data_IF_408414469694
#
_entry.id   IF_408414469694
#
_cell.length_a   1.000
_cell.length_b   1.000
_cell.length_c   1.000
_cell.angle_alpha   90.00
_cell.angle_beta   90.00
_cell.angle_gamma   90.00
#
_symmetry.space_group_name_H-M   'P 1'
#
loop_
_entity.id
_entity.type
_entity.pdbx_description
1 polymer ?
#
# COMPACT_ATOMS: atom_id res chain seq x y z
N UNK A 1 -3.44 18.16 -11.47
CA UNK A 1 -2.68 19.80 -11.22
C UNK A 1 -1.07 19.55 -11.04
N UNK A 2 0.00 20.25 -11.04
CA UNK A 2 0.94 20.72 -10.59
C UNK A 2 1.56 21.57 -9.60
N UNK A 3 1.94 21.23 -8.34
CA UNK A 3 2.63 22.31 -7.26
C UNK A 3 3.66 22.16 -7.17
N UNK A 4 4.78 22.89 -6.88
CA UNK A 4 5.94 22.88 -6.34
C UNK A 4 6.07 23.09 -4.96
N UNK A 5 6.00 21.47 -4.36
CA UNK A 5 6.14 21.80 -3.15
C UNK A 5 7.19 22.27 -1.72
N UNK A 6 8.06 22.50 -2.56
CA UNK A 6 9.63 22.44 -1.85
C UNK A 6 10.38 23.10 -3.32
N UNK A 7 11.88 23.49 -3.15
CA UNK A 7 12.32 23.51 -4.43
C UNK A 7 12.85 22.55 -5.40
N UNK A 8 12.51 22.98 -6.51
CA UNK A 8 12.77 21.38 -7.47
C UNK A 8 12.02 20.02 -7.04
N UNK A 9 10.87 20.23 -5.77
CA UNK A 9 10.13 19.01 -5.80
C UNK A 9 8.87 19.18 -6.52
N UNK A 10 8.49 18.87 -6.96
CA UNK A 10 6.80 18.97 -7.49
C UNK A 10 6.12 17.80 -7.35
N UNK A 11 4.89 18.41 -7.07
CA UNK A 11 3.60 17.07 -6.99
C UNK A 11 2.52 16.64 -8.28
N UNK A 12 2.89 16.35 -9.16
CA UNK A 12 1.71 16.08 -9.86
C UNK A 12 0.06 14.91 -9.41
N UNK A 13 -0.33 15.44 -9.39
CA UNK A 13 -1.72 14.87 -9.07
C UNK A 13 -1.99 13.97 -10.13
N UNK A 14 -2.21 12.64 -9.98
CA UNK A 14 -2.93 11.69 -11.16
C UNK A 14 -4.10 11.28 -11.08
N UNK A 15 -5.12 11.50 -11.68
CA UNK A 15 -6.61 11.12 -11.02
C UNK A 15 -6.57 9.79 -11.38
N UNK A 16 -7.57 9.25 -10.45
CA UNK A 16 -7.84 7.70 -10.09
C UNK A 16 -9.46 7.79 -10.56
N UNK A 17 -9.91 7.40 -11.69
CA UNK A 17 -11.14 7.64 -12.12
C UNK A 17 -11.97 6.20 -11.29
N UNK A 18 -13.49 6.13 -10.51
CA UNK A 18 -13.63 4.99 -10.05
C UNK A 18 -13.37 4.80 -8.58
N UNK A 19 -11.98 4.95 -8.37
CA UNK A 19 -11.57 4.73 -7.39
C UNK A 19 -11.74 5.92 -6.17
N UNK A 20 -12.20 5.34 -4.89
CA UNK A 20 -12.41 6.24 -3.59
C UNK A 20 -11.38 6.88 -3.42
N UNK A 21 -9.63 6.87 -3.48
CA UNK A 21 -8.56 7.44 -3.35
C UNK A 21 -8.99 8.43 -3.98
N UNK A 22 -9.49 8.98 -5.39
CA UNK A 22 -9.65 10.09 -5.97
C UNK A 22 -8.23 10.14 -7.12
N UNK A 23 -7.01 10.24 -6.67
CA UNK A 23 -5.84 10.46 -7.24
C UNK A 23 -5.02 9.81 -6.39
N UNK A 24 -3.64 9.93 -7.12
CA UNK A 24 -2.24 9.66 -6.37
C UNK A 24 -1.38 10.56 -6.39
N UNK A 25 -0.28 10.99 -5.86
CA UNK A 25 0.61 12.03 -5.66
C UNK A 25 1.83 11.86 -6.34
N UNK A 26 2.00 11.79 -7.54
CA UNK A 26 3.26 11.56 -7.90
C UNK A 26 4.08 12.39 -7.89
N UNK A 27 5.30 12.40 -7.35
CA UNK A 27 6.26 13.33 -7.04
C UNK A 27 7.54 13.54 -8.22
N UNK A 28 8.13 14.75 -8.43
CA UNK A 28 9.12 15.04 -9.29
C UNK A 28 10.23 15.90 -8.21
N UNK A 29 11.46 15.05 -8.53
CA UNK A 29 12.69 15.92 -8.05
C UNK A 29 13.21 16.30 -9.40
N UNK A 30 12.98 17.53 -9.62
CA UNK A 30 13.93 18.40 -10.65
C UNK A 30 15.39 18.12 -10.60
N UNK A 31 16.10 18.04 -11.67
CA UNK A 31 17.26 18.66 -11.88
C UNK A 31 17.48 18.45 -13.22
N UNK A 32 18.65 19.41 -13.54
CA UNK A 32 19.46 19.86 -14.89
C UNK A 32 19.68 18.61 -15.85
N UNK A 33 20.30 17.62 -14.68
CA UNK A 33 21.01 17.02 -15.29
C UNK A 33 20.21 15.53 -15.50
N UNK A 34 19.38 15.16 -14.22
CA UNK A 34 18.57 13.62 -13.92
C UNK A 34 17.60 14.23 -13.23
N UNK A 35 16.43 13.85 -12.96
CA UNK A 35 15.18 14.34 -12.46
C UNK A 35 14.89 12.54 -12.00
N UNK A 36 14.29 12.30 -10.70
CA UNK A 36 13.45 11.20 -10.09
C UNK A 36 11.71 11.58 -10.18
N UNK A 37 11.25 10.75 -10.48
CA UNK A 37 9.90 10.37 -10.52
C UNK A 37 9.88 9.09 -9.34
N UNK A 38 8.91 9.87 -8.49
CA UNK A 38 8.32 8.62 -7.66
C UNK A 38 6.85 8.65 -7.67
N UNK A 39 6.61 7.35 -7.77
CA UNK A 39 5.32 6.54 -8.14
C UNK A 39 4.54 7.17 -9.43
N UNK A 40 3.78 6.67 -10.17
CA UNK A 40 3.38 7.12 -11.79
C UNK A 40 1.82 6.72 -11.61
N UNK A 41 1.23 6.28 -11.66
CA UNK A 41 -0.50 5.78 -11.90
C UNK A 41 -0.63 5.05 -12.38
N UNK A 42 -2.16 4.09 -12.14
CA UNK A 42 -2.68 2.45 -12.84
C UNK A 42 -2.11 2.96 -14.58
N UNK A 43 -1.92 1.73 -15.42
CA UNK A 43 -2.29 1.86 -16.73
C UNK A 43 -3.22 1.82 -17.44
N UNK A 44 -3.82 3.18 -17.23
CA UNK A 44 -5.08 4.14 -17.89
C UNK A 44 -4.76 5.11 -18.53
N UNK A 45 -5.33 5.46 -19.62
CA UNK A 45 -5.27 6.71 -20.77
C UNK A 45 -5.01 8.07 -19.80
N UNK A 46 -6.49 8.29 -18.12
CA UNK A 46 -6.65 9.51 -17.71
C UNK A 46 -5.04 9.57 -16.88
N UNK A 47 -4.51 8.53 -16.27
CA UNK A 47 -3.26 8.49 -16.05
C UNK A 47 -2.29 8.96 -16.61
N UNK A 48 -2.14 8.50 -17.61
CA UNK A 48 -0.86 8.87 -18.68
C UNK A 48 -0.71 9.97 -19.27
N UNK A 49 -2.12 10.96 -19.45
CA UNK A 49 -2.65 11.69 -20.02
C UNK A 49 -1.92 13.00 -19.21
N UNK A 50 -1.98 13.18 -17.74
CA UNK A 50 -2.15 13.77 -16.57
C UNK A 50 -0.95 13.89 -16.27
N UNK A 51 0.18 12.60 -16.31
CA UNK A 51 1.87 12.42 -16.05
C UNK A 51 2.17 12.99 -17.25
N UNK A 52 1.91 12.32 -18.30
CA UNK A 52 2.38 13.52 -19.68
C UNK A 52 2.47 15.07 -19.76
N UNK A 53 1.44 15.45 -19.55
CA UNK A 53 1.01 16.67 -18.96
C UNK A 53 1.68 17.78 -17.99
N UNK A 54 2.04 16.83 -16.77
CA UNK A 54 2.48 17.35 -16.18
C UNK A 54 4.23 17.55 -16.34
N UNK A 55 4.84 16.43 -16.60
CA UNK A 55 6.19 16.20 -16.83
C UNK A 55 6.37 16.88 -18.00
N UNK A 56 5.23 17.68 -19.26
CA UNK A 56 5.48 18.65 -20.50
C UNK A 56 5.63 19.59 -19.69
N UNK A 57 4.80 20.13 -18.87
CA UNK A 57 4.66 21.83 -17.86
C UNK A 57 6.37 21.91 -17.41
N UNK A 58 6.49 20.91 -16.69
CA UNK A 58 8.27 21.15 -16.17
C UNK A 58 9.36 21.17 -16.94
N UNK A 59 8.85 20.78 -17.85
CA UNK A 59 10.18 20.67 -19.58
C UNK A 59 11.06 19.55 -19.06
N UNK A 60 10.39 18.50 -18.40
CA UNK A 60 11.27 17.49 -18.10
C UNK A 60 11.18 16.38 -19.64
N UNK A 61 12.20 15.59 -20.12
CA UNK A 61 12.60 15.02 -21.22
C UNK A 61 12.87 13.40 -19.99
N UNK A 62 11.86 12.47 -20.78
CA UNK A 62 11.42 11.40 -20.33
C UNK A 62 12.89 10.18 -20.60
N UNK A 63 13.46 11.03 -21.32
CA UNK A 63 15.54 10.28 -21.17
C UNK A 63 16.23 10.75 -19.87
N UNK A 64 16.17 11.81 -19.51
CA UNK A 64 16.76 12.33 -18.74
C UNK A 64 15.56 12.23 -16.83
N UNK A 65 14.97 10.85 -17.06
CA UNK A 65 14.17 10.69 -15.53
C UNK A 65 14.46 8.89 -15.40
N UNK A 66 14.77 9.43 -13.89
CA UNK A 66 14.84 7.67 -13.09
C UNK A 66 13.40 7.57 -12.56
N UNK A 67 12.69 6.50 -12.21
CA UNK A 67 11.57 6.02 -11.59
C UNK A 67 12.26 5.27 -9.94
N UNK A 68 11.29 5.82 -9.13
CA UNK A 68 11.66 5.23 -7.45
C UNK A 68 10.09 5.10 -7.29
N UNK A 69 9.55 3.41 -6.89
CA UNK A 69 8.51 2.30 -6.83
C UNK A 69 8.80 2.33 -5.73
N UNK A 70 7.70 2.72 -4.76
CA UNK A 70 7.58 3.06 -3.18
C UNK A 70 7.21 1.55 -3.05
N UNK A 71 5.90 0.90 -3.66
CA UNK A 71 5.66 -0.47 -3.30
C UNK A 71 4.49 -0.80 -4.75
N UNK A 72 4.27 -2.36 -4.77
CA UNK A 72 4.09 -3.20 -5.71
C UNK A 72 2.54 -2.65 -5.88
N UNK A 73 1.60 -1.92 -5.64
CA UNK A 73 0.52 -1.61 -6.05
C UNK A 73 -0.18 -0.85 -7.24
N UNK A 74 -0.69 -1.13 -8.13
CA UNK A 74 -0.82 -0.82 -9.74
C UNK A 74 -1.33 0.63 -9.86
N UNK A 75 -1.34 1.33 -8.88
CA UNK A 75 -1.85 2.99 -8.98
C UNK A 75 -0.42 3.68 -8.73
N UNK A 76 1.04 2.92 -8.15
CA UNK A 76 2.16 3.29 -7.98
C UNK A 76 2.91 2.98 -9.15
N UNK A 77 3.19 1.54 -9.83
CA UNK A 77 4.10 1.52 -10.77
C UNK A 77 3.35 1.51 -11.78
N UNK A 78 2.06 0.94 -12.50
CA UNK A 78 1.56 0.37 -13.43
C UNK A 78 1.81 1.51 -14.70
N UNK A 79 2.27 2.84 -14.63
CA UNK A 79 2.62 3.41 -15.82
C UNK A 79 4.18 3.16 -16.05
N UNK A 80 5.01 2.51 -15.36
CA UNK A 80 6.44 2.64 -15.23
C UNK A 80 7.11 2.05 -16.76
N UNK A 81 6.18 1.03 -17.03
CA UNK A 81 6.86 0.75 -18.40
C UNK A 81 6.18 1.14 -19.53
N UNK A 82 5.03 1.73 -19.48
CA UNK A 82 5.16 3.09 -20.79
C UNK A 82 5.82 4.16 -20.68
N UNK A 83 6.31 4.94 -20.00
CA UNK A 83 7.13 5.92 -18.94
C UNK A 83 8.45 5.68 -19.04
N UNK A 84 9.06 4.82 -19.11
CA UNK A 84 10.87 4.26 -19.14
C UNK A 84 11.23 4.36 -20.57
N UNK A 85 12.88 4.73 -20.31
CA UNK A 85 13.35 4.82 -21.58
C UNK A 85 15.20 3.91 -21.68
N UNK A 86 15.90 3.76 -22.44
CA UNK A 86 16.76 2.76 -22.33
C UNK A 86 17.94 3.27 -21.51
N UNK A 87 17.17 4.49 -20.92
CA UNK A 87 18.41 5.03 -19.95
C UNK A 87 18.20 5.27 -18.71
N UNK A 88 16.62 5.45 -18.42
CA UNK A 88 16.40 5.18 -16.97
C UNK A 88 16.60 4.32 -15.86
N UNK A 89 16.75 4.28 -15.03
CA UNK A 89 16.51 3.68 -14.10
C UNK A 89 15.06 3.45 -13.50
N UNK A 90 14.93 2.44 -13.24
CA UNK A 90 13.76 2.08 -12.36
C UNK A 90 14.38 1.53 -10.37
N UNK A 91 14.11 2.03 -9.80
CA UNK A 91 14.67 1.59 -8.38
C UNK A 91 13.17 0.74 -7.70
N UNK A 92 13.38 -0.32 -7.12
CA UNK A 92 12.33 -1.10 -6.49
C UNK A 92 12.90 -1.73 -5.15
N UNK A 93 12.22 -2.13 -4.36
CA UNK A 93 12.57 -3.04 -3.55
C UNK A 93 12.05 -4.62 -4.15
N UNK A 94 13.50 -5.12 -3.55
CA UNK A 94 13.80 -6.53 -3.66
C UNK A 94 12.42 -7.77 -3.59
N UNK A 95 11.65 -7.41 -2.34
CA UNK A 95 10.29 -8.59 -2.30
C UNK A 95 9.38 -7.96 -2.89
N UNK A 96 9.36 -6.71 -2.89
CA UNK A 96 7.61 -6.54 -4.29
C UNK A 96 8.01 -6.84 -5.08
N UNK A 97 9.93 -6.65 -6.28
CA UNK A 97 9.78 -7.15 -7.37
C UNK A 97 9.94 -8.74 -7.59
N UNK A 98 10.40 -9.43 -6.66
CA UNK A 98 9.92 -10.84 -6.67
C UNK A 98 8.58 -11.45 -6.42
N UNK A 99 7.87 -10.87 -6.10
CA UNK A 99 6.45 -11.24 -6.02
C UNK A 99 5.68 -10.70 -7.40
N UNK A 100 6.42 -10.02 -8.03
CA UNK A 100 5.81 -9.30 -9.28
C UNK A 100 6.34 -10.42 -9.89
N UNK A 101 7.25 -10.64 -10.44
CA UNK A 101 8.14 -11.11 -11.47
C UNK A 101 7.84 -13.00 -11.21
N UNK A 102 7.51 -13.25 -9.82
CA UNK A 102 6.73 -14.88 -9.58
C UNK A 102 5.83 -15.05 -10.31
N UNK A 103 4.75 -14.03 -11.06
CA UNK A 103 3.36 -14.19 -11.65
C UNK A 103 2.30 -15.12 -10.50
N UNK A 104 1.20 -15.60 -10.84
CA UNK A 104 0.20 -16.77 -9.90
C UNK A 104 0.21 -15.96 -8.91
N UNK A 105 0.04 -14.59 -8.47
CA UNK A 105 -0.58 -14.14 -6.91
C UNK A 105 -1.93 -13.90 -7.36
N UNK A 106 -2.26 -13.46 -8.19
CA UNK A 106 -3.87 -13.72 -8.11
C UNK A 106 -4.57 -15.29 -7.79
N UNK A 107 -4.14 -16.11 -8.29
CA UNK A 107 -4.46 -17.63 -8.19
C UNK A 107 -4.62 -18.17 -6.64
N UNK A 108 -3.24 -17.69 -5.96
CA UNK A 108 -3.05 -17.52 -4.71
C UNK A 108 -3.71 -17.14 -3.86
N UNK A 109 -4.36 -15.54 -4.32
CA UNK A 109 -5.32 -15.03 -3.32
C UNK A 109 -6.51 -15.56 -3.18
N UNK A 110 -7.13 -15.83 -4.40
CA UNK A 110 -8.60 -17.07 -4.96
C UNK A 110 -8.38 -17.98 -4.11
N UNK A 111 -7.75 -18.44 -3.90
CA UNK A 111 -7.47 -19.44 -3.17
C UNK A 111 -7.90 -19.54 -1.52
N UNK A 112 -6.92 -18.30 -1.28
CA UNK A 112 -6.64 -18.17 0.40
C UNK A 112 -7.77 -17.49 0.27
N UNK A 113 -8.68 -16.82 -0.59
CA UNK A 113 -9.89 -16.17 -0.25
C UNK A 113 -11.00 -17.16 0.52
N UNK A 114 -11.22 -18.39 -0.83
CA UNK A 114 -11.83 -19.42 -0.23
C UNK A 114 -11.78 -19.81 1.01
N UNK A 115 -10.58 -20.39 1.42
CA UNK A 115 -10.03 -20.85 2.70
C UNK A 115 -10.59 -20.06 3.68
N UNK A 116 -10.60 -18.43 3.30
CA UNK A 116 -11.04 -17.56 4.74
C UNK A 116 -12.39 -17.12 4.48
N UNK A 117 -13.36 -18.13 3.68
CA UNK A 117 -14.76 -17.75 3.87
C UNK A 117 -15.48 -16.84 2.90
N UNK A 118 -14.60 -16.50 1.85
CA UNK A 118 -15.33 -15.43 0.82
C UNK A 118 -15.83 -16.44 0.23
N UNK A 119 -17.21 -15.46 -0.47
CA UNK A 119 -18.33 -16.33 -1.58
C UNK A 119 -17.80 -16.43 -2.67
N UNK A 120 -18.06 -17.85 -2.97
CA UNK A 120 -17.24 -18.12 -4.57
C UNK A 120 -18.44 -17.46 -5.61
N UNK A 121 -19.87 -16.78 -5.05
CA UNK A 121 -20.74 -16.38 -6.13
C UNK A 121 -19.66 -14.98 -6.54
N UNK A 122 -18.88 -14.36 -5.46
CA UNK A 122 -18.66 -12.68 -5.55
C UNK A 122 -16.80 -12.96 -5.91
N UNK A 123 -16.47 -14.11 -5.87
CA UNK A 123 -14.76 -13.67 -6.34
C UNK A 123 -14.65 -13.36 -7.55
N UNK A 124 -15.40 -13.65 -8.26
CA UNK A 124 -15.32 -13.49 -9.55
C UNK A 124 -15.57 -11.69 -9.77
N UNK A 125 -16.44 -11.50 -9.52
CA UNK A 125 -16.76 -10.09 -9.70
C UNK A 125 -15.56 -9.25 -8.64
N UNK A 126 -15.03 -9.81 -7.50
CA UNK A 126 -14.09 -9.12 -6.89
C UNK A 126 -12.94 -8.91 -7.94
N UNK A 127 -12.46 -10.22 -8.09
CA UNK A 127 -11.30 -10.05 -9.00
C UNK A 127 -11.31 -8.91 -10.64
N UNK A 128 -12.67 -9.24 -11.15
CA UNK A 128 -12.39 -8.05 -12.03
C UNK A 128 -12.93 -6.87 -12.01
N UNK A 129 -12.98 -6.22 -10.26
CA UNK A 129 -13.32 -5.02 -9.88
C UNK A 129 -11.68 -4.72 -9.35
N UNK A 130 -11.07 -5.46 -9.28
CA UNK A 130 -9.81 -4.97 -8.63
C UNK A 130 -8.88 -3.95 -9.31
N UNK A 131 -8.38 -2.92 -8.47
CA UNK A 131 -7.53 -2.18 -9.78
C UNK A 131 -6.36 -2.48 -9.83
N UNK A 132 -5.45 -3.27 -9.22
CA UNK A 132 -4.78 -4.01 -9.52
C UNK A 132 -4.24 -5.60 -10.78
N UNK A 133 -5.75 -6.37 -10.89
CA UNK A 133 -6.13 -7.04 -11.22
C UNK A 133 -6.00 -5.88 -12.94
N UNK A 134 -7.19 -5.04 -12.57
CA UNK A 134 -7.40 -4.19 -14.40
C UNK A 134 -7.08 -3.83 -14.74
N UNK A 135 -5.71 -3.04 -14.03
CA UNK A 135 -4.98 -1.95 -14.54
C UNK A 135 -3.32 -1.66 -13.71
N UNK A 136 -2.66 -3.29 -13.83
CA UNK A 136 -1.56 -3.45 -13.25
C UNK A 136 -1.39 -3.58 -14.18
N UNK A 137 0.54 -3.55 -14.81
CA UNK A 137 1.41 -3.82 -15.96
C UNK A 137 2.51 -4.57 -15.50
N UNK A 138 3.17 -5.37 -16.41
CA UNK A 138 4.41 -6.60 -16.45
C UNK A 138 5.86 -5.36 -16.44
N UNK A 139 6.67 -5.05 -15.17
CA UNK A 139 7.92 -4.75 -15.25
C UNK A 139 8.94 -5.92 -16.07
N UNK A 140 8.75 -5.50 -17.50
CA UNK A 140 9.73 -6.14 -18.03
C UNK A 140 11.04 -5.45 -18.74
N UNK A 141 11.28 -4.94 -17.63
CA UNK A 141 12.68 -4.03 -17.66
C UNK A 141 13.46 -4.05 -16.66
N UNK A 142 14.86 -3.93 -16.74
CA UNK A 142 15.57 -4.17 -15.67
C UNK A 142 15.31 -3.42 -14.54
N UNK A 143 15.54 -3.72 -13.39
CA UNK A 143 15.41 -3.07 -12.07
C UNK A 143 16.57 -2.95 -11.42
N UNK A 144 16.91 -1.42 -10.51
CA UNK A 144 18.01 -1.33 -9.94
C UNK A 144 17.17 -1.66 -8.26
N UNK A 145 17.70 -2.92 -7.75
CA UNK A 145 17.30 -2.94 -6.59
C UNK A 145 17.77 -2.17 -5.36
N UNK A 146 16.82 -1.36 -4.22
CA UNK A 146 17.24 -1.01 -3.41
C UNK A 146 16.72 -1.59 -2.28
N UNK A 147 17.39 -1.69 -1.08
CA UNK A 147 17.57 -1.82 0.10
C UNK A 147 17.56 -0.98 1.34
N UNK A 148 17.48 -1.54 2.81
CA UNK A 148 17.79 -0.45 3.87
C UNK A 148 19.06 0.27 3.88
N UNK A 149 18.88 1.66 4.16
CA UNK A 149 19.93 1.93 4.05
C UNK A 149 21.04 2.73 2.66
N UNK A 150 20.23 2.20 1.63
CA UNK A 150 21.20 2.47 0.39
C UNK A 150 20.65 4.09 -0.10
N UNK A 151 21.29 5.18 -0.92
CA UNK A 151 21.24 6.24 -1.14
C UNK A 151 20.76 6.41 -2.57
N UNK A 152 20.05 7.79 -2.74
CA UNK A 152 19.73 8.26 -4.29
C UNK A 152 19.96 9.60 -4.21
N UNK A 153 20.72 9.61 -4.78
CA UNK A 153 20.99 11.43 -5.18
C UNK A 153 20.42 11.98 -6.49
N UNK A 154 20.16 12.97 -6.19
CA UNK A 154 19.46 13.74 -7.14
C UNK A 154 19.62 15.35 -6.91
N UNK A 155 20.05 15.82 -7.93
CA UNK A 155 20.66 17.36 -7.46
C UNK A 155 21.23 17.67 -6.49
N UNK A 156 20.30 18.47 -5.69
CA UNK A 156 20.94 18.91 -3.76
C UNK A 156 20.26 17.96 -2.94
N UNK A 157 19.92 17.05 -3.36
CA UNK A 157 18.91 15.89 -2.42
C UNK A 157 19.76 14.73 -2.50
N UNK A 158 19.82 14.22 -1.36
CA UNK A 158 20.15 12.89 -0.75
C UNK A 158 19.31 12.22 0.12
N UNK A 159 18.80 11.27 -0.61
CA UNK A 159 17.66 10.68 -0.13
C UNK A 159 17.79 9.09 0.44
N UNK A 160 17.64 8.69 1.75
CA UNK A 160 17.91 7.32 2.13
C UNK A 160 16.69 6.49 2.30
N UNK A 161 16.96 5.75 1.72
CA UNK A 161 16.04 4.38 1.28
C UNK A 161 15.52 3.65 2.72
N UNK A 162 14.16 3.62 2.98
CA UNK A 162 13.50 3.23 4.67
C UNK A 162 12.82 2.21 3.90
N UNK A 163 12.78 0.82 4.40
CA UNK A 163 11.62 0.19 4.46
C UNK A 163 11.09 -0.36 5.62
N UNK A 164 9.39 0.04 4.71
CA UNK A 164 8.47 0.19 6.08
C UNK A 164 7.60 -0.67 5.18
N UNK A 165 7.94 -2.45 5.66
CA UNK A 165 7.42 -3.41 5.30
C UNK A 165 5.92 -3.23 6.27
N UNK A 166 4.45 -3.58 5.62
CA UNK A 166 3.36 -3.68 6.28
C UNK A 166 2.39 -3.55 5.22
N UNK A 167 2.29 -3.02 4.98
CA UNK A 167 1.14 -2.43 3.61
C UNK A 167 1.26 -3.28 2.22
N UNK A 168 2.72 -3.34 1.94
CA UNK A 168 2.89 -4.53 1.16
C UNK A 168 4.51 -5.13 1.91
N UNK A 169 4.86 -6.06 1.43
CA UNK A 169 6.40 -6.81 1.95
C UNK A 169 7.71 -6.02 1.60
N UNK A 170 7.43 -5.19 0.27
CA UNK A 170 8.85 -4.87 -0.27
C UNK A 170 8.20 -3.18 -0.02
N UNK A 171 7.21 -2.55 0.75
CA UNK A 171 7.02 -0.81 1.01
C UNK A 171 8.45 -0.03 1.25
N UNK A 172 8.79 0.67 0.69
CA UNK A 172 9.99 1.53 0.97
C UNK A 172 9.49 3.60 0.80
N UNK A 173 9.32 3.61 1.63
CA UNK A 173 9.52 5.10 2.03
C UNK A 173 10.81 5.73 1.57
N UNK A 174 11.38 6.63 0.73
CA UNK A 174 12.29 7.73 0.71
C UNK A 174 12.36 8.87 1.91
N UNK A 175 13.57 9.26 2.34
CA UNK A 175 14.13 9.70 3.68
C UNK A 175 14.81 11.06 2.79
N UNK A 176 14.93 11.98 3.11
CA UNK A 176 16.01 13.31 2.89
C UNK A 176 16.33 14.27 4.18
N UNK A 177 16.82 13.91 5.35
CA UNK A 177 17.35 13.99 6.52
C UNK A 177 17.87 15.71 6.61
N UNK A 178 18.44 16.44 5.78
CA UNK A 178 18.89 17.71 6.11
C UNK A 178 17.61 18.47 5.79
N UNK A 179 17.11 18.43 4.94
CA UNK A 179 15.31 18.74 4.76
C UNK A 179 14.47 18.45 5.43
N UNK A 180 14.54 17.19 6.15
CA UNK A 180 13.26 16.36 7.49
C UNK A 180 12.29 15.97 6.48
N UNK A 181 12.48 15.41 5.21
CA UNK A 181 11.41 15.62 4.65
C UNK A 181 11.13 13.49 4.24
N UNK A 182 9.58 12.99 4.26
CA UNK A 182 9.71 11.79 4.30
C UNK A 182 8.31 11.57 3.05
N UNK A 183 8.86 11.24 1.96
CA UNK A 183 7.84 10.20 0.88
C UNK A 183 7.88 9.05 1.36
N UNK A 184 6.34 9.30 1.64
CA UNK A 184 5.58 8.26 2.68
C UNK A 184 5.35 6.94 1.97
N UNK A 185 4.74 6.88 0.71
CA UNK A 185 3.87 6.38 -0.39
C UNK A 185 2.82 5.91 0.51
N UNK A 186 2.13 4.51 0.74
CA UNK A 186 1.18 4.08 1.17
C UNK A 186 1.64 3.91 2.87
N UNK A 187 2.89 4.32 3.35
CA UNK A 187 2.54 3.76 4.81
C UNK A 187 2.33 4.99 6.14
N UNK A 188 2.24 6.15 5.50
CA UNK A 188 1.98 7.38 6.69
C UNK A 188 0.80 7.77 5.66
N UNK A 189 -0.84 7.92 5.80
CA UNK A 189 -1.70 8.59 5.20
C UNK A 189 -2.03 9.90 6.18
N UNK A 190 -2.62 11.16 5.45
CA UNK A 190 -3.18 11.56 6.63
C UNK A 190 -4.58 11.34 6.76
N UNK A 191 -5.61 11.69 6.02
CA UNK A 191 -6.96 11.46 6.39
C UNK A 191 -7.48 9.97 6.29
N UNK A 192 -6.80 9.27 5.86
CA UNK A 192 -7.26 7.77 5.83
C UNK A 192 -6.37 6.80 6.59
N UNK A 193 -6.45 5.99 6.79
CA UNK A 193 -5.41 4.37 7.09
C UNK A 193 -5.14 3.71 5.89
N UNK A 194 -3.78 3.63 5.64
CA UNK A 194 -3.44 2.57 4.91
C UNK A 194 -4.19 1.62 5.15
N UNK A 195 -4.62 -0.03 3.85
CA UNK A 195 -5.10 -0.99 4.61
C UNK A 195 -3.89 -2.12 4.40
N UNK A 196 -4.39 -2.42 5.29
CA UNK A 196 -3.01 -3.44 5.58
C UNK A 196 -3.47 -5.11 5.49
N UNK A 197 -3.42 -5.42 4.61
CA UNK A 197 -4.11 -6.53 3.83
C UNK A 197 -3.26 -7.72 4.37
N UNK A 198 -3.81 -9.38 4.47
CA UNK A 198 -3.20 -10.47 4.26
C UNK A 198 -3.84 -11.66 3.19
N UNK A 199 -3.45 -11.98 2.52
CA UNK A 199 -3.97 -13.13 1.26
C UNK A 199 -2.85 -14.54 1.75
N UNK A 200 -1.95 -14.43 2.38
CA UNK A 200 -1.02 -15.56 2.78
C UNK A 200 -0.72 -16.32 4.11
N UNK A 201 -0.55 -16.85 5.19
CA UNK A 201 -0.57 -17.15 6.45
C UNK A 201 1.20 -17.21 6.81
N UNK A 202 2.26 -16.80 5.83
CA UNK A 202 3.58 -16.78 5.87
C UNK A 202 4.13 -15.51 6.54
N UNK A 203 2.93 -14.35 6.45
CA UNK A 203 3.70 -12.93 6.75
C UNK A 203 2.60 -12.39 7.42
N UNK A 204 2.88 -11.93 8.80
CA UNK A 204 2.45 -10.83 9.76
C UNK A 204 2.45 -9.35 9.15
N UNK A 205 1.22 -8.82 8.46
CA UNK A 205 1.44 -7.17 7.82
C UNK A 205 1.21 -6.29 9.03
N UNK A 206 0.54 -6.57 9.73
CA UNK A 206 -0.23 -6.06 11.05
C UNK A 206 1.47 -5.55 11.99
N UNK A 207 2.16 -6.78 12.09
CA UNK A 207 3.11 -6.38 13.10
C UNK A 207 4.25 -5.68 12.26
N UNK A 208 4.72 -5.98 11.03
CA UNK A 208 5.44 -5.48 11.01
C UNK A 208 5.43 -3.80 10.13
N UNK A 209 4.32 -3.62 9.97
CA UNK A 209 3.38 -2.41 9.93
C UNK A 209 3.89 -1.57 11.04
N UNK A 210 3.48 -1.86 12.11
CA UNK A 210 2.96 -1.34 13.51
C UNK A 210 5.08 -1.27 13.85
N UNK A 211 5.65 -1.93 13.39
CA UNK A 211 7.35 -2.40 13.54
C UNK A 211 7.97 -0.77 12.39
N UNK A 212 7.34 -0.91 11.32
CA UNK A 212 7.58 0.41 10.40
C UNK A 212 7.31 1.67 10.99
N UNK A 213 6.24 1.55 11.57
CA UNK A 213 5.82 2.87 12.31
C UNK A 213 6.90 3.21 13.30
N UNK A 214 7.15 2.24 13.86
CA UNK A 214 8.24 2.61 15.19
C UNK A 214 9.29 3.16 14.00
N UNK A 215 9.89 2.29 13.37
CA UNK A 215 11.10 2.97 12.84
C UNK A 215 11.28 4.54 12.38
N UNK A 216 9.71 4.61 11.59
CA UNK A 216 9.52 6.15 11.34
C UNK A 216 9.93 6.79 11.83
N UNK A 217 8.97 6.99 13.58
CA UNK A 217 8.80 7.59 14.73
C UNK A 217 10.21 8.42 14.94
N UNK A 218 10.83 7.41 15.10
CA UNK A 218 12.19 7.88 15.36
C UNK A 218 13.24 8.83 14.42
N UNK A 219 13.01 8.81 13.29
CA UNK A 219 13.37 9.51 12.46
C UNK A 219 12.69 11.21 12.75
N UNK A 220 13.64 12.35 12.44
CA UNK A 220 13.45 13.57 12.17
C UNK A 220 12.49 14.32 11.05
N UNK A 221 11.12 13.53 11.03
CA UNK A 221 10.52 14.05 9.62
C UNK A 221 9.41 15.88 9.90
N UNK A 222 10.10 16.60 9.40
CA UNK A 222 8.95 17.38 9.48
C UNK A 222 8.02 17.86 8.64
N UNK A 223 8.07 17.27 7.41
CA UNK A 223 7.22 17.29 6.51
C UNK A 223 7.01 15.55 5.56
N UNK A 224 6.13 15.06 5.52
CA UNK A 224 5.30 13.57 5.16
C UNK A 224 4.47 13.74 3.45
N UNK A 225 5.03 13.42 2.78
CA UNK A 225 4.69 13.37 1.10
C UNK A 225 3.93 12.41 0.68
N UNK A 226 2.63 12.15 0.99
CA UNK A 226 2.41 10.71 1.44
C UNK A 226 1.95 10.61 -0.51
N UNK A 227 1.64 8.75 -0.73
CA UNK A 227 1.35 8.88 -1.77
C UNK A 227 -0.35 8.92 -2.41
N UNK A 228 -1.20 9.09 -1.48
CA UNK A 228 -2.42 9.99 -1.26
C UNK A 228 -2.81 11.19 -0.61
N UNK A 229 -3.71 11.94 -0.81
CA UNK A 229 -4.28 12.81 0.20
C UNK A 229 -3.07 14.32 0.63
N UNK A 230 -3.95 14.67 1.35
CA UNK A 230 -2.85 16.02 2.07
C UNK A 230 -1.80 15.91 2.68
N UNK A 231 -0.41 16.45 2.67
CA UNK A 231 0.90 16.36 2.73
C UNK A 231 0.50 16.64 4.48
N UNK A 232 1.33 16.34 5.05
CA UNK A 232 1.26 15.91 6.47
C UNK A 232 2.64 17.11 7.32
N UNK A 233 2.41 17.49 8.43
CA UNK A 233 3.77 18.08 8.98
C UNK A 233 3.71 17.93 10.64
N UNK A 234 2.60 16.78 10.85
CA UNK A 234 2.68 16.16 12.47
C UNK A 234 2.56 14.54 12.19
N UNK A 235 3.86 14.40 11.64
CA UNK A 235 4.62 12.95 11.45
C UNK A 235 4.29 12.12 12.69
N UNK A 236 4.83 12.32 13.81
CA UNK A 236 4.57 11.17 15.40
C UNK A 236 3.16 11.08 15.66
N UNK A 237 2.55 12.48 15.66
CA UNK A 237 1.24 12.50 16.22
C UNK A 237 0.33 11.57 15.04
N UNK A 238 0.60 11.63 13.59
CA UNK A 238 0.08 10.46 12.91
C UNK A 238 0.48 8.97 12.83
N UNK A 239 1.86 8.74 13.67
CA UNK A 239 1.99 7.37 13.59
C UNK A 239 0.92 7.26 15.28
N UNK A 240 1.27 7.49 15.86
CA UNK A 240 0.05 7.49 16.94
C UNK A 240 -0.60 6.77 17.01
N UNK A 241 -1.87 7.65 16.15
CA UNK A 241 -3.34 7.35 15.66
C UNK A 241 -3.36 6.52 14.87
N UNK A 242 -2.69 5.99 13.89
CA UNK A 242 -2.21 4.62 13.14
C UNK A 242 -1.75 3.75 14.15
N UNK A 243 -0.75 3.99 14.80
CA UNK A 243 -0.95 2.55 16.10
C UNK A 243 -2.50 2.34 16.42
N UNK A 244 -2.64 3.18 16.75
CA UNK A 244 -3.87 3.03 17.47
C UNK A 244 -5.21 2.60 17.09
N UNK A 245 -5.43 3.18 15.48
CA UNK A 245 -6.56 2.21 14.89
C UNK A 245 -6.35 0.78 15.05
N UNK A 246 -5.11 0.45 14.33
CA UNK A 246 -5.01 -0.98 14.60
C UNK A 246 -4.80 -1.99 15.95
N UNK A 247 -4.56 -1.02 16.89
CA UNK A 247 -5.11 -1.76 18.18
C UNK A 247 -6.24 -2.07 18.29
N UNK A 248 -7.16 -0.90 18.29
CA UNK A 248 -8.76 -0.59 17.91
C UNK A 248 -9.28 -1.97 17.36
N UNK A 249 -9.07 -1.97 16.41
CA UNK A 249 -9.31 -3.20 15.04
C UNK A 249 -8.92 -4.56 15.66
N UNK A 250 -7.60 -4.74 16.05
CA UNK A 250 -7.26 -6.26 16.91
C UNK A 250 -8.60 -6.69 17.91
N UNK A 251 -8.93 -5.28 18.79
CA UNK A 251 -9.78 -5.58 19.74
C UNK A 251 -11.31 -5.94 19.54
N UNK A 252 -11.75 -5.26 18.30
CA UNK A 252 -13.05 -5.00 17.20
C UNK A 252 -13.26 -6.58 16.92
N UNK A 253 -11.92 -7.20 16.73
CA UNK A 253 -11.98 -8.92 15.88
C UNK A 253 -12.23 -9.75 17.34
N UNK A 254 -11.32 -9.19 18.68
CA UNK A 254 -11.63 -10.16 19.85
C UNK A 254 -13.57 -10.12 20.50
N UNK A 255 -13.55 -8.80 20.37
CA UNK A 255 -15.07 -8.77 20.74
C UNK A 255 -15.72 -9.72 19.51
N UNK A 256 -15.90 -9.81 18.45
CA UNK A 256 -16.24 -10.68 17.35
C UNK A 256 -15.94 -12.43 18.16
N UNK A 257 -15.46 -12.51 18.03
CA UNK A 257 -15.37 -14.12 18.39
C UNK A 257 -15.76 -14.26 19.64
N UNK A 258 -15.63 -13.20 20.73
CA UNK A 258 -16.72 -13.86 21.85
C UNK A 258 -17.83 -14.24 21.53
N UNK A 259 -18.22 -14.27 20.77
CA UNK A 259 -19.81 -14.54 20.60
C UNK A 259 -19.92 -15.86 19.57
N UNK A 260 -18.78 -16.51 19.36
CA UNK A 260 -18.32 -17.43 18.59
C UNK A 260 -17.30 -17.73 17.83
N UNK A 261 -17.05 -18.68 17.22
CA UNK A 261 -16.01 -19.35 16.21
C UNK A 261 -17.08 -18.31 14.62
N UNK A 262 -15.45 -18.01 14.25
CA UNK A 262 -16.04 -17.18 12.84
C UNK A 262 -14.58 -17.35 11.59
N UNK A 263 -14.79 -17.57 10.36
CA UNK A 263 -14.14 -17.35 9.23
C UNK A 263 -14.20 -15.83 9.09
N UNK A 264 -12.91 -15.21 8.37
CA UNK A 264 -12.26 -13.99 8.39
C UNK A 264 -13.24 -13.26 7.41
N UNK A 265 -14.18 -13.78 6.46
CA UNK A 265 -15.17 -13.50 5.38
C UNK A 265 -16.57 -12.65 7.03
N UNK A 266 -17.04 -13.51 7.77
CA UNK A 266 -17.94 -13.37 9.01
C UNK A 266 -17.41 -12.48 10.10
N UNK A 267 -15.71 -11.96 10.33
CA UNK A 267 -15.16 -10.82 11.14
C UNK A 267 -15.52 -10.25 10.43
N UNK A 268 -14.78 -9.93 8.96
CA UNK A 268 -14.88 -8.68 8.22
C UNK A 268 -16.63 -8.33 8.65
N UNK A 269 -17.52 -9.13 8.19
CA UNK A 269 -18.97 -8.47 8.17
C UNK A 269 -19.50 -7.47 9.09
N UNK A 270 -18.82 -8.31 10.50
CA UNK A 270 -19.41 -7.38 11.55
C UNK A 270 -18.42 -6.30 11.84
N UNK A 271 -16.84 -6.07 11.44
CA UNK A 271 -16.31 -5.33 11.77
C UNK A 271 -16.45 -4.00 11.33
N UNK A 272 -16.63 -2.63 12.01
CA UNK A 272 -16.96 -1.35 11.31
C UNK A 272 -15.84 -1.01 10.51
N UNK A 273 -16.71 -0.17 9.12
CA UNK A 273 -15.89 0.08 8.24
C UNK A 273 -16.18 1.70 7.46
N UNK A 274 -15.22 2.43 7.50
CA UNK A 274 -16.05 3.93 6.79
C UNK A 274 -16.25 4.16 5.63
N UNK A 275 -16.92 3.49 5.69
CA UNK A 275 -18.13 3.45 4.18
C UNK A 275 -19.32 3.37 4.36
N UNK A 276 -20.14 4.29 3.61
CA UNK A 276 -21.05 4.95 3.48
C UNK A 276 -22.32 3.45 3.43
N UNK A 277 -22.98 2.44 3.66
CA UNK A 277 -23.91 1.26 3.45
C UNK A 277 -24.41 0.77 4.24
N UNK A 278 -25.91 0.22 4.19
CA UNK A 278 -26.97 0.17 4.93
C UNK A 278 -26.77 -0.96 5.28
N UNK A 279 -26.10 -2.25 4.90
CA UNK A 279 -25.69 -3.41 5.29
C UNK A 279 -24.71 -4.04 4.17
N UNK A 280 -24.16 -5.28 5.05
CA UNK A 280 -23.13 -5.98 4.45
C UNK A 280 -23.28 -6.78 3.13
N UNK A 281 -25.08 -7.44 3.01
CA UNK A 281 -25.16 -7.30 2.04
C UNK A 281 -24.93 -6.55 0.81
N UNK A 282 -25.33 -5.00 0.71
CA UNK A 282 -24.67 -3.87 -0.22
C UNK A 282 -23.79 -3.40 -0.50
N UNK A 283 -22.58 -3.67 0.65
CA UNK A 283 -21.31 -3.43 0.87
C UNK A 283 -20.56 -3.85 -0.77
N UNK A 284 -19.92 -2.95 -1.28
CA UNK A 284 -19.43 -3.07 -2.87
C UNK A 284 -18.46 -4.18 -3.04
N UNK A 285 -18.37 -5.02 -3.80
CA UNK A 285 -17.68 -6.65 -4.06
C UNK A 285 -15.92 -6.18 -3.78
N UNK A 286 -15.86 -5.15 -4.35
CA UNK A 286 -14.16 -4.71 -4.28
C UNK A 286 -14.11 -4.58 -2.80
N UNK A 287 -14.69 -3.87 -2.26
CA UNK A 287 -14.82 -3.31 -0.63
C UNK A 287 -14.70 -4.54 0.19
N UNK A 288 -15.74 -6.06 0.01
CA UNK A 288 -15.62 -6.84 0.61
C UNK A 288 -14.31 -7.58 0.57
N UNK A 289 -13.65 -7.33 -0.38
CA UNK A 289 -12.05 -8.32 -0.65
C UNK A 289 -11.03 -7.27 0.08
N UNK A 290 -11.07 -6.00 0.15
CA UNK A 290 -9.97 -5.22 1.05
C UNK A 290 -10.60 -5.66 2.23
N UNK A 291 -11.59 -5.59 2.91
CA UNK A 291 -12.03 -5.81 4.33
C UNK A 291 -11.64 -7.07 4.79
N UNK A 292 -12.27 -8.43 3.92
CA UNK A 292 -11.65 -9.24 4.49
C UNK A 292 -10.32 -9.71 4.45
N UNK A 293 -9.32 -8.80 3.59
CA UNK A 293 -7.65 -9.59 3.78
C UNK A 293 -7.47 -8.53 4.74
N UNK A 294 -8.02 -7.53 5.31
CA UNK A 294 -7.91 -6.77 6.30
C UNK A 294 -8.13 -7.62 7.83
N UNK A 295 -9.39 -8.34 7.50
CA UNK A 295 -10.01 -9.06 9.27
C UNK A 295 -8.87 -10.18 9.17
N UNK A 296 -8.13 -10.82 8.16
CA UNK A 296 -7.07 -11.92 7.78
C UNK A 296 -5.79 -11.39 8.65
N UNK A 297 -5.50 -10.14 8.11
CA UNK A 297 -3.89 -9.28 8.95
C UNK A 297 -4.24 -9.44 9.96
N UNK A 298 -6.13 -9.22 11.02
CA UNK A 298 -5.57 -8.59 12.04
C UNK A 298 -5.89 -10.39 12.87
N UNK A 299 -6.48 -11.22 12.28
CA UNK A 299 -6.44 -12.63 12.59
C UNK A 299 -4.95 -13.11 12.93
N UNK A 300 -4.22 -12.97 11.58
CA UNK A 300 -3.02 -13.41 11.97
C UNK A 300 -2.08 -13.16 13.32
N UNK A 301 -2.32 -11.66 13.11
CA UNK A 301 -2.03 -10.92 14.24
C UNK A 301 -2.15 -10.92 15.50
N UNK A 302 -3.53 -11.66 15.78
CA UNK A 302 -4.11 -12.15 17.13
C UNK A 302 -3.47 -13.85 17.01
N UNK A 303 -3.33 -14.32 16.38
CA UNK A 303 -2.93 -15.47 16.62
C UNK A 303 -1.60 -16.04 16.84
N UNK A 304 -1.08 -14.93 16.38
CA UNK A 304 0.81 -14.85 16.90
C UNK A 304 1.03 -14.90 18.21
N UNK A 305 0.21 -13.62 18.52
CA UNK A 305 -0.17 -13.47 20.30
C UNK A 305 -0.53 -14.26 21.27
N UNK A 306 -0.84 -15.39 20.51
CA UNK A 306 -1.63 -16.34 21.25
C UNK A 306 -3.09 -16.00 21.81
N UNK A 307 -3.46 -14.98 21.57
CA UNK A 307 -4.75 -14.67 22.08
C UNK A 307 -5.82 -15.12 20.91
N UNK A 308 -5.79 -15.78 19.97
CA UNK A 308 -6.79 -16.72 19.24
C UNK A 308 -5.97 -17.80 18.63
N UNK A 309 -6.82 -18.95 18.28
CA UNK A 309 -6.51 -20.25 17.11
C UNK A 309 -7.06 -20.38 16.13
N UNK A 310 -6.93 -21.18 15.09
CA UNK A 310 -6.88 -21.47 14.14
C UNK A 310 -7.12 -22.93 13.82
N UNK A 311 -8.44 -23.43 13.64
CA UNK A 311 -9.14 -24.80 13.07
C UNK A 311 -9.28 -24.87 11.75
N UNK A 312 -9.13 -26.14 10.83
CA UNK A 312 -9.87 -25.75 9.79
C UNK A 312 -11.13 -27.06 9.69
N UNK A 313 -12.37 -26.25 9.46
CA UNK A 313 -13.32 -26.60 9.18
C UNK A 313 -13.99 -26.90 8.00
N UNK A 314 -14.03 -28.10 7.53
CA UNK A 314 -15.33 -28.10 6.10
C UNK A 314 -14.35 -27.11 5.14
N UNK A 315 -13.17 -26.94 5.06
CA UNK A 315 -12.16 -26.84 4.32
C UNK A 315 -11.93 -25.15 4.15
N UNK A 316 -12.68 -24.33 5.14
CA UNK A 316 -12.36 -23.07 5.78
C UNK A 316 -11.87 -23.16 7.33
N UNK A 317 -10.54 -21.60 7.00
CA UNK A 317 -9.99 -21.44 8.21
C UNK A 317 -11.04 -20.66 9.19
N UNK A 318 -11.23 -21.27 10.45
CA UNK A 318 -12.26 -20.64 11.69
C UNK A 318 -11.38 -20.41 12.61
N UNK A 319 -11.54 -19.25 13.55
CA UNK A 319 -11.07 -18.89 14.14
C UNK A 319 -11.65 -18.69 15.66
N UNK A 320 -10.90 -18.77 16.85
CA UNK A 320 -11.59 -18.97 17.94
C UNK A 320 -10.74 -18.63 19.08
N UNK A 321 -11.46 -17.66 19.97
CA UNK A 321 -10.82 -17.50 21.41
C UNK A 321 -10.01 -18.34 21.56
N UNK A 322 -8.69 -18.45 22.09
CA UNK A 322 -7.92 -19.38 23.21
C UNK A 322 -8.64 -18.66 24.69
N UNK A 323 -9.80 -20.16 25.35
CA UNK A 323 -10.56 -20.07 26.79
C UNK A 323 -9.22 -20.31 27.41
N UNK A 324 -8.77 -18.96 28.26
CA UNK A 324 -8.18 -18.98 29.41
C UNK A 324 -8.71 -19.33 30.38
N UNK A 325 -8.80 -20.52 30.82
CA UNK A 325 -9.05 -21.57 31.87
C UNK A 325 -8.75 -20.27 32.79
N UNK A 326 -9.39 -19.79 33.76
CA UNK A 326 -9.35 -18.66 34.98
C UNK A 326 -9.51 -19.86 36.17
#
# INVERSE_FOLDING_TARGET
>A
MIEEILPDIYKIEIPLPGNPLKAINSYVIRDSVRSLIIDTGLNRKECMDAMRTGLRKLGLKLRDADFFITHLHADHFALVPSLVTNTSRVYFNQPDAQRHARGGVWDEMVAAARMHGFPERELQSALRNHPGYRYGARLDMPLSIVNQGDTIEIGRYRFLCIETPGHTRGHMCLFEPDKRILFSGDHILGDITPNIQSWSDDWNPVREYLLSLDKVYELDVEVVLPGHRAILTNCRQRIQELKHHHRKRAEEVLLILEKGPENAFQVASQMSWDIICESWDLFPVSQKWFATGEAIAHLIYLEEKDLIYRKRAEGKAIYSLHITQI
#
